data_IF_941996805168
#
_entry.id   IF_941996805168
#
_cell.length_a   1.000
_cell.length_b   1.000
_cell.length_c   1.000
_cell.angle_alpha   90.00
_cell.angle_beta   90.00
_cell.angle_gamma   90.00
#
_symmetry.space_group_name_H-M   'P 1'
#
loop_
_entity.id
_entity.type
_entity.pdbx_description
1 polymer ?
#
# COMPACT_ATOMS: atom_id res chain seq x y z
N UNK A 1 44.22 43.89 -17.89
CA UNK A 1 44.10 42.54 -17.18
C UNK A 1 42.75 42.34 -16.27
N UNK A 2 42.01 41.46 -17.02
CA UNK A 2 40.40 41.18 -17.01
C UNK A 2 40.24 40.21 -16.02
N UNK A 3 39.36 40.61 -14.86
CA UNK A 3 39.11 39.80 -13.67
C UNK A 3 37.85 38.64 -14.62
N UNK A 4 37.44 37.06 -14.10
CA UNK A 4 36.87 36.24 -15.39
C UNK A 4 36.10 36.28 -14.56
N UNK A 5 34.91 36.43 -15.42
CA UNK A 5 32.85 36.47 -14.93
C UNK A 5 32.31 35.48 -13.94
N UNK A 6 31.88 36.14 -12.94
CA UNK A 6 31.39 34.83 -11.72
C UNK A 6 29.71 34.50 -12.75
N UNK A 7 29.92 33.09 -13.04
CA UNK A 7 29.00 32.38 -13.37
C UNK A 7 27.80 32.20 -12.91
N UNK A 8 26.78 33.39 -13.17
CA UNK A 8 25.57 33.49 -12.61
C UNK A 8 24.62 31.90 -13.10
N UNK A 9 24.29 31.34 -11.53
CA UNK A 9 23.46 29.67 -11.65
C UNK A 9 22.27 30.26 -12.11
N UNK A 10 21.88 30.03 -13.07
CA UNK A 10 20.78 30.32 -14.33
C UNK A 10 20.24 28.93 -14.36
N UNK A 11 20.18 28.06 -13.37
CA UNK A 11 19.22 26.61 -13.38
C UNK A 11 17.78 27.15 -13.09
N UNK A 12 16.77 27.00 -14.03
CA UNK A 12 15.25 27.72 -13.82
C UNK A 12 14.98 26.47 -12.50
N UNK A 13 14.21 26.87 -11.39
CA UNK A 13 13.61 25.74 -10.15
C UNK A 13 12.89 25.28 -11.07
N UNK A 14 12.82 23.70 -10.46
CA UNK A 14 11.75 22.94 -10.95
C UNK A 14 10.55 23.28 -10.76
N UNK A 15 9.75 23.44 -11.61
CA UNK A 15 8.42 24.03 -11.56
C UNK A 15 7.13 22.72 -11.12
N UNK A 16 8.07 22.30 -9.90
CA UNK A 16 7.08 21.51 -8.92
C UNK A 16 6.34 22.13 -8.49
N UNK A 17 5.14 22.56 -8.45
CA UNK A 17 4.01 23.18 -7.79
C UNK A 17 3.05 21.85 -7.04
N UNK A 18 3.90 21.55 -5.73
CA UNK A 18 2.72 20.50 -4.74
C UNK A 18 1.98 21.59 -4.59
N UNK A 19 0.44 21.19 -5.25
CA UNK A 19 -0.44 22.21 -4.82
C UNK A 19 -1.08 20.89 -4.10
N UNK A 20 -1.35 21.61 -2.35
CA UNK A 20 -2.36 21.15 -1.69
C UNK A 20 -3.69 21.29 -1.85
N UNK A 21 -4.13 20.62 -2.37
CA UNK A 21 -5.94 21.23 -2.96
C UNK A 21 -6.46 20.80 -1.31
N UNK A 22 -7.30 21.33 -0.91
CA UNK A 22 -7.84 21.51 0.68
C UNK A 22 -7.97 20.16 0.95
N UNK A 23 -8.09 19.54 1.89
CA UNK A 23 -8.39 17.77 1.99
C UNK A 23 -9.67 18.23 2.15
N UNK A 24 -9.73 17.12 1.11
CA UNK A 24 -11.50 16.06 1.18
C UNK A 24 -11.67 16.24 2.72
N UNK A 25 -13.38 16.08 2.91
CA UNK A 25 -13.22 15.68 4.18
C UNK A 25 -12.81 14.18 4.90
N UNK A 26 -12.95 13.88 6.07
CA UNK A 26 -12.02 12.68 6.31
C UNK A 26 -13.48 11.06 5.75
N UNK A 27 -12.37 11.30 4.85
CA UNK A 27 -13.48 10.03 4.30
C UNK A 27 -13.30 8.45 4.80
N UNK A 28 -13.67 7.34 4.39
CA UNK A 28 -13.67 6.08 5.36
C UNK A 28 -12.62 5.57 5.01
N UNK A 29 -12.21 5.08 6.46
CA UNK A 29 -11.28 4.50 7.21
C UNK A 29 -11.09 2.80 7.15
N UNK A 30 -10.35 2.26 6.47
CA UNK A 30 -10.13 1.06 6.47
C UNK A 30 -9.17 -0.18 6.93
N UNK A 31 -9.55 -0.78 7.71
CA UNK A 31 -8.83 -2.06 8.91
C UNK A 31 -8.09 -3.14 7.80
N UNK A 32 -6.98 -3.35 7.76
CA UNK A 32 -6.45 -4.66 7.27
C UNK A 32 -5.74 -5.44 8.24
N UNK A 33 -6.14 -6.38 8.67
CA UNK A 33 -5.56 -6.93 10.15
C UNK A 33 -5.39 -8.65 9.39
N UNK A 34 -4.14 -9.08 9.51
CA UNK A 34 -3.86 -10.15 9.32
C UNK A 34 -3.78 -10.85 10.84
N UNK A 35 -4.82 -11.84 11.24
CA UNK A 35 -4.91 -12.09 12.76
C UNK A 35 -3.50 -13.00 12.94
N UNK A 36 -3.21 -12.90 14.59
CA UNK A 36 -1.91 -13.61 15.15
C UNK A 36 -1.98 -14.94 14.72
N UNK A 37 -3.19 -15.68 14.85
CA UNK A 37 -3.66 -17.15 14.92
C UNK A 37 -3.16 -17.60 13.74
N UNK A 38 -2.95 -16.92 12.05
CA UNK A 38 -2.24 -17.54 11.05
C UNK A 38 -0.68 -18.01 11.25
N UNK A 39 -0.74 -19.18 11.33
CA UNK A 39 0.37 -20.46 11.06
C UNK A 39 0.90 -20.09 9.73
N UNK A 40 2.20 -20.25 9.22
CA UNK A 40 3.28 -20.21 7.98
C UNK A 40 2.57 -19.42 7.41
N UNK A 41 2.61 -17.50 7.58
CA UNK A 41 3.26 -16.77 6.25
C UNK A 41 4.34 -16.64 5.39
N UNK A 42 4.68 -17.84 5.27
CA UNK A 42 5.51 -17.67 4.32
C UNK A 42 4.55 -17.69 3.20
N UNK A 43 5.44 -17.94 1.84
CA UNK A 43 4.73 -17.64 0.36
C UNK A 43 3.71 -18.99 0.06
N UNK A 44 4.45 -19.62 0.54
CA UNK A 44 3.50 -21.42 0.02
C UNK A 44 2.55 -21.54 0.93
N UNK A 45 2.42 -20.79 2.63
CA UNK A 45 1.24 -21.14 3.40
C UNK A 45 0.21 -19.98 2.75
N UNK A 46 0.79 -18.92 2.43
CA UNK A 46 0.14 -18.00 2.18
C UNK A 46 -1.03 -17.91 1.15
N UNK A 47 -0.48 -18.51 -0.09
CA UNK A 47 -1.17 -19.23 -1.14
C UNK A 47 -1.99 -20.30 -0.93
N UNK A 48 -1.59 -21.46 0.21
CA UNK A 48 -2.53 -22.71 0.44
C UNK A 48 -4.06 -21.92 1.36
N UNK A 49 -3.78 -20.47 2.42
CA UNK A 49 -4.52 -20.20 2.72
C UNK A 49 -5.67 -19.79 1.76
N UNK A 50 -5.07 -18.96 0.81
CA UNK A 50 -6.13 -18.40 -0.24
C UNK A 50 -6.74 -19.06 -1.56
N UNK A 51 -6.17 -20.85 -1.51
CA UNK A 51 -6.66 -21.07 -2.70
C UNK A 51 -7.24 -22.78 -1.97
N UNK A 52 -7.18 -22.80 -0.08
CA UNK A 52 -7.42 -23.69 0.35
C UNK A 52 -6.82 -25.31 -0.24
N UNK A 53 -5.92 -25.07 -0.31
CA UNK A 53 -4.85 -26.27 -1.33
C UNK A 53 -3.36 -26.54 -1.05
N UNK A 54 -2.59 -27.34 -0.12
CA UNK A 54 -0.91 -26.90 -0.32
C UNK A 54 -0.53 -26.36 -1.75
N UNK A 55 0.84 -25.82 -1.55
CA UNK A 55 1.10 -25.56 -2.74
C UNK A 55 2.05 -26.44 -3.15
N UNK A 56 3.20 -27.18 -4.39
CA UNK A 56 3.68 -27.78 -4.29
C UNK A 56 4.42 -27.59 -5.00
N UNK A 57 4.76 -26.44 -5.32
CA UNK A 57 5.67 -25.85 -6.22
C UNK A 57 6.98 -25.30 -6.01
N UNK A 58 6.98 -25.46 -4.43
CA UNK A 58 7.98 -24.68 -3.81
C UNK A 58 7.88 -23.30 -3.31
N UNK A 59 9.09 -22.60 -2.90
CA UNK A 59 8.57 -21.32 -2.08
C UNK A 59 9.12 -20.59 -2.65
N UNK A 60 10.06 -20.26 -4.03
CA UNK A 60 10.24 -19.74 -4.83
C UNK A 60 9.16 -19.18 -6.26
N UNK A 61 9.07 -20.16 -6.40
CA UNK A 61 7.38 -20.51 -7.48
C UNK A 61 6.53 -19.59 -6.93
N UNK A 62 6.22 -20.20 -5.59
CA UNK A 62 5.03 -19.63 -4.49
C UNK A 62 5.11 -17.65 -4.22
N UNK A 63 6.35 -17.74 -4.10
CA UNK A 63 6.70 -16.45 -4.17
C UNK A 63 6.26 -15.47 -5.07
N UNK A 64 7.13 -16.15 -6.35
CA UNK A 64 6.38 -15.45 -7.65
C UNK A 64 4.90 -15.10 -8.47
N UNK A 65 4.35 -16.56 -8.08
CA UNK A 65 2.66 -16.64 -7.81
C UNK A 65 1.89 -15.73 -6.74
N UNK A 66 2.55 -15.96 -5.65
CA UNK A 66 1.89 -14.95 -4.68
C UNK A 66 1.77 -13.41 -5.49
N UNK A 67 2.84 -12.66 -5.41
CA UNK A 67 3.25 -11.48 -6.30
C UNK A 67 2.69 -11.32 -7.44
N UNK A 68 2.17 -11.59 -8.38
CA UNK A 68 1.10 -11.89 -9.49
C UNK A 68 -0.06 -11.30 -9.15
N UNK A 69 -0.67 -12.46 -8.14
CA UNK A 69 -1.98 -12.11 -7.66
C UNK A 69 -2.41 -10.95 -6.73
N UNK A 70 -1.11 -10.50 -5.58
CA UNK A 70 -1.19 -9.21 -5.18
C UNK A 70 -1.35 -8.21 -6.09
N UNK A 71 -0.53 -8.23 -7.12
CA UNK A 71 -0.14 -7.17 -8.20
C UNK A 71 -1.51 -7.19 -8.74
N UNK A 72 -2.18 -7.76 -9.56
CA UNK A 72 -3.31 -7.94 -10.28
C UNK A 72 -4.74 -7.65 -9.43
N UNK A 73 -4.56 -8.20 -7.96
CA UNK A 73 -5.77 -7.76 -6.89
C UNK A 73 -5.30 -6.63 -6.82
N UNK A 74 -4.59 -5.87 -6.87
CA UNK A 74 -4.69 -4.00 -6.13
C UNK A 74 -5.02 -3.34 -7.82
N UNK A 75 -4.52 -3.99 -8.55
CA UNK A 75 -4.85 -2.89 -9.57
C UNK A 75 -6.73 -2.97 -9.62
N UNK A 76 -7.38 -3.78 -9.24
CA UNK A 76 -8.77 -3.91 -9.53
C UNK A 76 -9.51 -3.37 -8.21
N UNK A 77 -8.65 -3.09 -6.79
CA UNK A 77 -9.09 -2.74 -5.64
C UNK A 77 -9.73 -1.09 -5.86
N UNK A 78 -10.79 -0.88 -5.20
CA UNK A 78 -11.08 0.26 -5.44
C UNK A 78 -10.38 1.20 -4.55
N UNK A 79 -9.61 1.65 -4.18
CA UNK A 79 -8.47 1.69 -3.67
C UNK A 79 -7.86 2.89 -4.24
N UNK A 80 -7.72 4.31 -4.43
CA UNK A 80 -6.75 5.40 -4.69
C UNK A 80 -4.94 4.79 -5.09
N UNK A 81 -4.33 4.94 -5.77
CA UNK A 81 -3.06 4.56 -6.64
C UNK A 81 -1.97 4.68 -4.73
N UNK A 82 -2.35 5.68 -4.16
CA UNK A 82 -1.62 6.33 -3.28
C UNK A 82 -2.42 6.52 -2.10
N UNK A 83 -2.04 6.20 -0.68
CA UNK A 83 -3.28 6.05 0.29
C UNK A 83 -2.53 6.29 1.82
N UNK A 84 -2.21 7.18 2.21
CA UNK A 84 -2.06 7.35 3.79
C UNK A 84 -2.67 6.07 4.80
N UNK A 85 -1.31 5.92 5.22
CA UNK A 85 -1.92 4.44 6.66
C UNK A 85 -1.22 5.51 7.65
N UNK A 86 -2.45 5.47 8.74
CA UNK A 86 -2.69 5.75 9.71
C UNK A 86 -2.39 4.77 11.32
N UNK A 87 -2.14 5.15 12.33
CA UNK A 87 -2.51 4.50 13.71
C UNK A 87 -3.71 4.88 14.20
N UNK A 88 -4.64 6.02 13.43
CA UNK A 88 -5.76 5.59 14.25
C UNK A 88 -6.69 4.59 13.91
N UNK A 89 -7.44 3.53 14.66
CA UNK A 89 -8.39 2.72 14.14
C UNK A 89 -9.58 2.66 15.04
N UNK A 90 -9.94 3.65 15.79
CA UNK A 90 -11.35 4.00 16.36
C UNK A 90 -12.64 3.72 15.65
N UNK A 91 -12.36 4.20 14.06
CA UNK A 91 -13.39 4.10 13.16
C UNK A 91 -13.46 3.29 12.08
N UNK A 92 -12.50 2.65 12.13
CA UNK A 92 -11.72 1.80 10.93
C UNK A 92 -12.83 0.30 10.70
N UNK A 93 -13.34 0.41 9.66
CA UNK A 93 -14.29 -0.78 9.02
C UNK A 93 -13.01 -1.56 8.26
N UNK A 94 -13.50 -3.19 8.70
CA UNK A 94 -12.71 -4.22 9.10
C UNK A 94 -12.97 -4.52 7.40
N UNK A 95 -11.39 -4.84 6.53
CA UNK A 95 -11.84 -5.66 5.89
C UNK A 95 -11.58 -7.65 5.86
N UNK A 96 -12.43 -8.37 5.36
CA UNK A 96 -12.15 -9.53 5.71
C UNK A 96 -11.79 -10.46 4.59
N UNK A 97 -11.67 -9.39 3.12
CA UNK A 97 -11.48 -10.13 2.17
C UNK A 97 -9.66 -10.33 1.98
N UNK A 98 -9.14 -11.77 2.49
CA UNK A 98 -7.79 -12.31 2.66
C UNK A 98 -6.80 -11.47 1.46
N UNK A 99 -7.67 -11.61 0.38
CA UNK A 99 -6.40 -11.10 -0.78
C UNK A 99 -6.29 -9.81 -0.52
N UNK A 100 -7.36 -9.13 -0.43
CA UNK A 100 -7.07 -7.67 -0.20
C UNK A 100 -6.23 -7.24 0.55
N UNK A 101 -6.42 -8.05 1.75
CA UNK A 101 -5.37 -7.53 3.30
C UNK A 101 -4.19 -7.78 3.24
N UNK A 102 -3.72 -9.40 2.50
CA UNK A 102 -2.37 -9.59 1.58
C UNK A 102 -1.76 -8.32 0.89
N UNK A 103 -2.42 -7.63 -0.16
CA UNK A 103 -1.78 -7.04 -0.96
C UNK A 103 -2.21 -5.59 -0.45
N UNK A 104 -2.80 -4.93 0.56
CA UNK A 104 -2.23 -3.80 0.98
C UNK A 104 -1.27 -4.23 2.11
N UNK A 105 -1.19 -5.43 3.00
CA UNK A 105 0.46 -5.71 3.72
C UNK A 105 1.18 -5.33 2.88
N UNK A 106 0.96 -6.50 1.67
CA UNK A 106 2.49 -6.22 1.15
C UNK A 106 2.87 -5.36 0.43
N UNK A 107 1.79 -4.08 0.34
CA UNK A 107 2.48 -2.79 -0.36
C UNK A 107 2.35 -1.72 0.41
N UNK A 108 1.84 -1.88 1.80
CA UNK A 108 1.71 -0.89 3.01
C UNK A 108 3.19 -1.00 3.30
N UNK A 109 3.94 0.83 3.52
CA UNK A 109 4.86 0.72 4.13
C UNK A 109 4.18 1.21 5.52
N UNK A 110 5.40 1.89 6.85
CA UNK A 110 4.36 2.35 7.67
C UNK A 110 3.33 3.44 7.68
N UNK A 111 3.81 4.36 6.38
CA UNK A 111 3.21 5.99 6.47
C UNK A 111 2.15 5.57 4.88
N UNK A 112 2.60 4.69 4.12
CA UNK A 112 1.94 4.89 2.98
C UNK A 112 1.80 3.79 2.12
N UNK A 113 0.55 3.32 1.92
CA UNK A 113 0.00 2.18 0.56
C UNK A 113 0.16 2.86 -0.68
N UNK A 114 0.89 1.94 -1.42
CA UNK A 114 1.06 2.46 -2.65
C UNK A 114 0.71 1.34 -4.03
N UNK A 115 -0.25 1.29 -4.92
CA UNK A 115 -1.07 0.47 -5.48
C UNK A 115 -0.01 -0.56 -6.26
N UNK A 116 0.86 0.72 -6.74
CA UNK A 116 1.65 0.51 -8.26
C UNK A 116 3.19 0.22 -7.41
N UNK A 117 3.66 -0.19 -6.10
CA UNK A 117 4.84 -0.59 -5.66
C UNK A 117 4.64 -2.41 -5.68
N UNK A 118 6.15 -2.70 -6.06
CA UNK A 118 6.17 -4.20 -5.94
C UNK A 118 6.10 -4.59 -4.58
N UNK A 119 5.04 -5.46 -4.35
CA UNK A 119 4.76 -6.66 -2.78
C UNK A 119 5.76 -7.47 -2.41
N UNK A 120 5.63 -6.27 -0.69
CA UNK A 120 6.60 -7.19 -0.07
C UNK A 120 6.30 -8.38 0.81
N UNK A 121 6.34 -9.12 0.41
CA UNK A 121 5.97 -10.65 0.98
C UNK A 121 6.66 -10.83 2.61
N UNK A 122 7.90 -10.18 2.74
CA UNK A 122 8.30 -10.05 4.61
C UNK A 122 7.29 -9.46 5.42
N UNK A 123 6.42 -8.40 4.95
CA UNK A 123 5.49 -7.66 5.47
C UNK A 123 4.05 -8.16 5.63
N UNK A 124 4.22 -9.21 4.95
CA UNK A 124 2.71 -9.88 5.71
C UNK A 124 3.14 -11.03 6.57
N UNK A 125 2.78 -10.20 8.15
CA UNK A 125 3.33 -10.81 9.31
C UNK A 125 2.24 -10.92 10.23
N UNK A 126 2.04 -12.11 10.95
CA UNK A 126 0.41 -12.33 11.81
C UNK A 126 1.08 -11.17 12.97
N UNK A 127 -0.23 -10.85 12.96
CA UNK A 127 -0.81 -9.31 13.86
C UNK A 127 -0.89 -8.10 13.65
N UNK A 128 -0.22 -8.34 11.88
CA UNK A 128 0.45 -6.43 11.62
C UNK A 128 -1.14 -6.16 11.19
N UNK A 129 -1.28 -4.86 11.26
CA UNK A 129 -2.12 -3.90 10.57
C UNK A 129 -2.13 -3.09 10.18
N UNK A 130 -2.91 -2.63 9.23
CA UNK A 130 -2.73 -1.45 8.11
C UNK A 130 -3.96 -0.84 8.60
N UNK A 131 -3.67 0.43 8.54
CA UNK A 131 -5.43 1.52 8.57
C UNK A 131 -5.14 2.67 7.47
N UNK A 132 -5.70 2.39 6.93
CA UNK A 132 -6.00 3.42 5.44
C UNK A 132 -7.02 4.22 5.80
N UNK A 133 -6.43 5.27 5.34
CA UNK A 133 -7.07 6.92 5.71
C UNK A 133 -7.96 7.08 4.21
N UNK A 134 -8.95 6.81 3.44
CA UNK A 134 -9.16 7.07 2.27
C UNK A 134 -9.68 9.18 2.42
N UNK A 135 -9.47 9.56 1.33
CA UNK A 135 -9.69 10.79 0.63
C UNK A 135 -11.32 10.84 0.91
N UNK A 136 -11.65 11.70 1.58
CA UNK A 136 -13.56 11.85 1.21
C UNK A 136 -13.73 12.50 0.09
N UNK A 137 -14.95 12.78 -0.49
CA UNK A 137 -15.39 12.87 -2.10
C UNK A 137 -15.29 14.29 -1.79
N UNK A 138 -14.77 15.26 -2.76
CA UNK A 138 -14.12 16.62 -2.71
C UNK A 138 -15.51 17.64 -2.59
N UNK A 139 -16.86 16.71 -2.88
CA UNK A 139 -18.31 17.31 -3.66
C UNK A 139 -18.79 17.64 -2.16
N UNK A 140 -18.67 17.03 -0.59
CA UNK A 140 -19.33 16.34 0.09
C UNK A 140 -19.46 18.00 0.91
N UNK A 141 -18.63 19.08 0.71
CA UNK A 141 -18.46 20.50 1.08
C UNK A 141 -19.48 21.46 0.43
N UNK A 142 -20.55 20.93 0.21
CA UNK A 142 -21.17 22.39 -0.36
C UNK A 142 -22.72 22.49 0.35
#
# INVERSE_FOLDING_TARGET
>A
MSRPALLHNSGAPPRMVIRHVAAAGAGQTLLFHLPPEVRNAGPEGLLAQLTGTPWTGGDAAAGAELRLRLNEYSARLALPPAVLVTDAADAAEPVDDLLAVYAVLAKSSDRVYLRDKEPNLARIIPGRRVVLRLPGDPKENR
#
